data_IF_765220596664
#
_entry.id   IF_765220596664
#
_cell.length_a   1.000
_cell.length_b   1.000
_cell.length_c   1.000
_cell.angle_alpha   90.00
_cell.angle_beta   90.00
_cell.angle_gamma   90.00
#
_symmetry.space_group_name_H-M   'P 1'
#
loop_
_entity.id
_entity.type
_entity.pdbx_description
1 polymer ?
#
# COMPACT_ATOMS: atom_id res chain seq x y z
N UNK A 1 -8.76 -17.72 20.08
CA UNK A 1 -8.58 -17.56 18.18
C UNK A 1 -6.97 -16.79 18.55
N UNK A 2 -6.24 -17.60 17.65
CA UNK A 2 -4.70 -17.57 17.84
C UNK A 2 -4.32 -16.41 16.99
N UNK A 3 -4.85 -14.92 17.39
CA UNK A 3 -5.13 -13.17 16.58
C UNK A 3 -2.98 -13.23 16.73
N UNK A 4 -2.22 -12.38 15.80
CA UNK A 4 -1.07 -11.83 15.97
C UNK A 4 -1.07 -10.86 17.07
N UNK A 5 -0.32 -10.89 17.95
CA UNK A 5 0.48 -10.12 19.00
C UNK A 5 0.47 -9.04 18.63
N UNK A 6 0.93 -8.54 17.51
CA UNK A 6 1.36 -6.94 16.60
C UNK A 6 1.34 -7.20 15.24
N UNK A 7 1.31 -6.37 14.56
CA UNK A 7 1.18 -5.63 13.51
C UNK A 7 1.73 -4.90 12.79
N UNK A 8 2.37 -4.64 11.48
CA UNK A 8 2.50 -3.58 10.99
C UNK A 8 1.92 -2.87 9.85
N UNK A 9 1.42 -1.77 10.14
CA UNK A 9 0.69 -0.89 9.17
C UNK A 9 1.43 -0.26 8.38
N UNK A 10 1.75 -0.48 6.95
CA UNK A 10 2.62 0.89 6.10
C UNK A 10 1.21 1.95 5.51
N UNK A 11 2.09 3.06 5.76
CA UNK A 11 1.52 4.32 5.41
C UNK A 11 1.48 4.31 4.12
N UNK A 12 0.67 4.41 3.03
CA UNK A 12 0.64 4.60 1.47
C UNK A 12 -0.09 6.23 1.21
N UNK A 13 -0.78 6.78 1.93
CA UNK A 13 -1.00 7.95 1.99
C UNK A 13 -0.72 9.08 0.87
N UNK A 14 0.95 9.93 1.07
CA UNK A 14 1.25 10.66 0.57
C UNK A 14 1.33 9.86 -0.52
N UNK A 15 1.49 8.75 -1.06
CA UNK A 15 2.18 8.69 -2.28
C UNK A 15 1.08 8.12 -2.76
N UNK A 16 0.03 7.15 -2.54
CA UNK A 16 -0.88 6.98 -3.35
C UNK A 16 -2.33 7.69 -3.05
N UNK A 17 -2.63 8.26 -1.74
CA UNK A 17 -3.62 9.29 -2.23
C UNK A 17 -3.53 9.81 -2.39
N UNK A 18 -2.38 10.86 -2.96
CA UNK A 18 -2.14 12.13 -3.72
C UNK A 18 -2.33 12.11 -5.04
N UNK A 19 -1.88 11.20 -5.57
CA UNK A 19 -1.56 10.57 -6.81
C UNK A 19 -2.98 10.19 -7.38
N UNK A 20 -4.31 10.50 -7.05
CA UNK A 20 -5.56 10.52 -7.68
C UNK A 20 -6.59 11.47 -7.54
N UNK A 21 -5.71 12.95 -6.19
CA UNK A 21 -5.99 13.90 -6.34
C UNK A 21 -6.76 14.80 -7.04
N UNK A 22 -8.19 15.26 -7.45
CA UNK A 22 -7.81 16.18 -8.68
C UNK A 22 -6.95 17.44 -8.88
N UNK A 23 -6.97 17.71 -7.77
CA UNK A 23 -6.20 19.18 -7.23
C UNK A 23 -4.71 18.92 -7.45
N UNK A 24 -4.20 20.23 -7.42
CA UNK A 24 -2.61 20.38 -7.01
C UNK A 24 -2.51 20.76 -5.65
N UNK A 25 -1.66 19.61 -5.36
CA UNK A 25 -1.11 19.86 -3.27
C UNK A 25 0.11 20.54 -4.00
N UNK A 26 -0.27 21.47 -2.59
CA UNK A 26 1.41 22.36 -2.70
C UNK A 26 2.24 21.47 -1.95
N UNK A 27 3.47 21.66 -2.30
CA UNK A 27 5.00 20.85 -1.72
C UNK A 27 4.66 21.16 -0.68
N UNK A 28 4.94 22.13 0.00
CA UNK A 28 3.93 22.67 1.76
C UNK A 28 3.23 21.51 2.26
N UNK A 29 2.41 21.44 2.15
CA UNK A 29 1.06 20.61 2.00
C UNK A 29 1.55 19.14 2.15
N UNK A 30 2.21 18.84 1.62
CA UNK A 30 2.85 17.04 0.89
C UNK A 30 3.80 17.06 2.25
N UNK A 31 4.62 17.77 2.22
CA UNK A 31 5.40 17.85 3.32
C UNK A 31 4.93 17.58 5.22
N UNK A 32 4.24 18.15 4.81
CA UNK A 32 3.46 18.91 6.10
C UNK A 32 2.76 17.66 6.30
N UNK A 33 2.22 16.64 5.92
CA UNK A 33 1.60 15.15 5.83
C UNK A 33 2.82 14.28 6.48
N UNK A 34 3.63 14.07 5.41
CA UNK A 34 4.99 13.30 6.15
C UNK A 34 5.42 13.64 7.27
N UNK A 35 5.69 15.22 7.48
CA UNK A 35 6.09 15.38 8.97
C UNK A 35 5.66 15.01 10.01
N UNK A 36 3.40 14.92 10.30
CA UNK A 36 2.80 14.51 10.87
C UNK A 36 2.68 13.59 10.92
N UNK A 37 3.00 12.58 9.73
CA UNK A 37 2.56 11.14 10.01
C UNK A 37 3.75 10.47 10.66
N UNK A 38 5.05 11.36 10.71
CA UNK A 38 6.55 10.59 11.30
C UNK A 38 6.14 11.17 12.59
N UNK A 39 5.22 11.71 13.33
CA UNK A 39 4.94 11.80 14.75
C UNK A 39 3.73 10.68 15.43
N UNK A 40 3.14 9.44 14.20
CA UNK A 40 2.56 8.98 14.94
C UNK A 40 2.72 7.51 15.28
N UNK A 41 4.49 7.00 15.47
CA UNK A 41 4.59 5.54 15.66
C UNK A 41 4.73 4.49 14.77
N UNK A 42 4.18 5.63 13.43
CA UNK A 42 4.72 4.50 11.77
C UNK A 42 6.41 4.14 11.19
N UNK A 43 6.36 2.91 11.43
CA UNK A 43 7.69 2.58 10.59
C UNK A 43 8.38 2.31 9.30
N UNK A 44 7.13 2.72 8.72
CA UNK A 44 7.37 2.68 7.07
C UNK A 44 6.52 3.64 6.45
N UNK A 45 6.60 4.73 5.71
CA UNK A 45 6.20 5.33 4.76
C UNK A 45 6.13 5.91 3.54
N UNK A 46 5.36 5.46 2.54
CA UNK A 46 5.23 5.67 1.29
C UNK A 46 5.55 7.13 1.16
N UNK A 47 6.23 7.62 0.50
CA UNK A 47 6.24 9.74 0.70
C UNK A 47 5.93 10.09 -0.78
N UNK A 48 6.50 9.38 -1.68
CA UNK A 48 5.94 9.69 -3.23
C UNK A 48 6.81 9.17 -4.13
N UNK A 49 6.64 9.42 -5.36
CA UNK A 49 6.79 9.11 -6.81
C UNK A 49 7.65 9.38 -7.55
N UNK A 50 8.70 9.13 -8.27
CA UNK A 50 9.74 9.50 -8.89
C UNK A 50 9.31 9.29 -10.30
N UNK A 51 8.37 9.46 -10.92
CA UNK A 51 7.36 8.72 -12.32
C UNK A 51 8.03 10.04 -13.30
N UNK A 52 7.20 10.05 -14.45
CA UNK A 52 7.30 10.91 -15.46
C UNK A 52 6.50 11.84 -15.01
N UNK A 53 6.44 13.04 -14.84
CA UNK A 53 5.33 14.23 -14.68
C UNK A 53 4.40 14.43 -15.70
N UNK A 54 4.76 14.09 -16.76
CA UNK A 54 3.94 14.19 -17.96
C UNK A 54 2.85 13.19 -17.85
N UNK A 55 3.08 11.89 -17.04
CA UNK A 55 1.87 11.05 -17.02
C UNK A 55 1.32 11.38 -15.64
N UNK A 56 1.67 11.57 -14.66
CA UNK A 56 1.55 12.03 -13.61
C UNK A 56 1.70 13.56 -12.51
N UNK A 57 1.13 14.37 -13.25
CA UNK A 57 1.98 15.62 -12.54
C UNK A 57 1.60 16.03 -11.22
N UNK A 58 0.98 15.47 -10.53
CA UNK A 58 0.78 15.59 -8.80
C UNK A 58 2.53 15.00 -8.63
N UNK A 59 3.35 14.72 -9.30
CA UNK A 59 4.70 14.28 -8.90
C UNK A 59 5.80 14.89 -9.70
N UNK A 60 5.49 15.99 -10.52
CA UNK A 60 6.30 16.99 -11.01
C UNK A 60 7.12 17.73 -9.90
N UNK A 61 6.51 17.93 -8.78
CA UNK A 61 7.46 18.40 -7.43
C UNK A 61 8.38 17.64 -6.47
N UNK A 62 8.07 16.37 -6.77
CA UNK A 62 8.62 14.91 -6.24
C UNK A 62 10.16 15.12 -5.52
N UNK A 63 10.91 15.87 -5.99
CA UNK A 63 12.00 16.64 -5.75
C UNK A 63 12.43 17.32 -4.03
N UNK A 64 11.48 18.09 -4.84
CA UNK A 64 11.01 19.41 -3.34
C UNK A 64 10.74 18.70 -2.23
N UNK A 65 9.62 17.70 -2.49
CA UNK A 65 9.09 17.16 -1.53
C UNK A 65 10.28 16.25 -0.88
N UNK A 66 11.06 15.35 -1.01
CA UNK A 66 11.72 14.57 -0.59
C UNK A 66 13.34 15.64 0.00
N UNK A 67 13.34 16.59 -0.49
CA UNK A 67 14.22 17.63 -0.08
C UNK A 67 13.69 17.98 1.44
N UNK A 68 12.46 18.66 1.44
CA UNK A 68 11.68 18.93 2.64
C UNK A 68 11.28 18.68 3.72
N UNK A 69 10.95 17.31 3.50
CA UNK A 69 10.89 16.88 5.05
C UNK A 69 11.82 16.31 5.88
N UNK A 70 11.42 16.24 6.86
CA UNK A 70 12.64 15.76 8.43
C UNK A 70 12.42 14.13 8.11
N UNK A 71 13.28 13.60 8.18
CA UNK A 71 12.69 12.25 8.81
C UNK A 71 13.44 11.88 9.61
N UNK A 72 12.79 10.59 10.38
CA UNK A 72 12.73 10.47 11.86
C UNK A 72 13.43 8.70 11.93
N UNK A 73 13.81 8.90 13.11
CA UNK A 73 14.84 7.45 13.45
C UNK A 73 14.07 6.68 13.46
N UNK A 74 14.23 5.49 12.92
CA UNK A 74 13.41 4.36 13.31
C UNK A 74 11.79 4.26 12.35
N UNK A 75 12.04 5.00 11.39
CA UNK A 75 10.92 5.07 10.09
C UNK A 75 11.17 4.52 8.78
N UNK A 76 11.21 3.99 7.91
CA UNK A 76 11.58 3.63 6.71
C UNK A 76 10.45 4.65 5.62
N UNK A 77 11.42 5.59 5.49
CA UNK A 77 10.96 6.34 4.37
C UNK A 77 11.33 6.12 2.64
N UNK A 78 10.11 5.27 1.60
CA UNK A 78 9.91 4.85 0.78
C UNK A 78 9.62 5.81 -0.35
N UNK A 79 10.09 5.18 -1.89
CA UNK A 79 9.51 6.40 -2.97
C UNK A 79 9.32 5.16 -3.85
N UNK A 80 8.43 5.44 -5.10
CA UNK A 80 8.36 4.49 -5.97
C UNK A 80 9.23 4.71 -7.65
N UNK A 81 9.71 4.06 -8.20
CA UNK A 81 10.18 4.41 -9.83
C UNK A 81 9.55 2.98 -10.04
N UNK A 82 9.73 2.75 -11.57
CA UNK A 82 9.90 2.42 -12.67
C UNK A 82 10.51 2.10 -13.75
N UNK A 83 11.73 2.82 -13.96
CA UNK A 83 12.49 2.99 -14.41
C UNK A 83 14.16 3.61 -14.76
N UNK A 84 15.06 3.34 -14.94
CA UNK A 84 16.20 3.90 -14.81
C UNK A 84 16.41 5.52 -13.93
N UNK A 85 15.74 5.85 -14.96
CA UNK A 85 15.38 7.61 -14.70
C UNK A 85 14.69 8.11 -13.84
N UNK A 86 13.48 7.06 -12.99
CA UNK A 86 13.45 7.54 -11.76
C UNK A 86 13.96 7.20 -10.39
N UNK A 87 14.56 5.74 -10.89
CA UNK A 87 16.24 5.33 -9.96
C UNK A 87 16.85 6.52 -9.56
N UNK A 88 17.87 7.24 -10.78
CA UNK A 88 18.79 8.04 -10.76
C UNK A 88 18.06 9.05 -9.95
N UNK A 89 17.06 9.75 -9.77
CA UNK A 89 16.16 10.50 -9.11
C UNK A 89 16.37 9.76 -7.81
N UNK A 90 15.74 8.76 -7.28
CA UNK A 90 15.94 8.71 -5.63
C UNK A 90 17.09 8.22 -5.47
N UNK A 91 17.83 8.07 -6.22
CA UNK A 91 19.67 7.88 -5.06
C UNK A 91 20.02 9.22 -5.09
N UNK A 92 19.70 10.13 -5.31
CA UNK A 92 19.94 11.63 -4.85
C UNK A 92 19.50 12.09 -3.52
N UNK A 93 18.19 11.17 -2.95
CA UNK A 93 17.65 11.42 -1.57
C UNK A 93 18.00 9.88 -0.80
N UNK A 94 19.01 8.95 -1.06
CA UNK A 94 19.27 7.53 -0.70
C UNK A 94 19.70 7.41 1.01
N UNK A 95 20.28 8.61 1.54
CA UNK A 95 20.78 9.34 2.59
C UNK A 95 19.42 9.63 3.69
N UNK A 96 18.30 9.53 3.06
CA UNK A 96 16.56 9.51 3.56
C UNK A 96 15.89 8.68 3.55
N UNK A 97 16.28 7.97 2.42
CA UNK A 97 15.28 6.96 1.61
C UNK A 97 15.80 5.09 1.51
N UNK A 98 14.70 4.75 2.31
CA UNK A 98 14.66 2.75 2.40
C UNK A 98 15.01 2.83 0.73
N UNK A 99 15.55 2.62 -0.20
CA UNK A 99 15.99 2.20 -1.62
C UNK A 99 15.70 0.76 -1.33
N UNK A 100 14.32 0.76 -2.37
CA UNK A 100 14.19 -0.95 -2.14
C UNK A 100 12.88 -1.32 -3.52
N UNK A 101 13.16 -2.13 -3.96
CA UNK A 101 12.33 -2.44 -5.42
C UNK A 101 11.97 -3.50 -5.08
N UNK A 102 10.57 -3.95 -5.63
CA UNK A 102 9.52 -4.58 -5.57
C UNK A 102 9.62 -5.67 -7.19
N UNK A 103 9.24 -6.75 -7.23
CA UNK A 103 8.34 -7.45 -8.93
C UNK A 103 6.77 -7.65 -8.58
N UNK A 104 5.96 -6.12 -9.68
CA UNK A 104 4.82 -6.29 -9.35
C UNK A 104 4.10 -7.00 -10.97
N UNK A 105 3.16 -8.30 -10.63
CA UNK A 105 2.60 -8.41 -11.70
C UNK A 105 1.09 -8.42 -11.31
N UNK A 106 0.42 -8.58 -11.92
CA UNK A 106 -1.33 -8.83 -11.92
C UNK A 106 -1.95 -10.11 -12.45
N UNK A 107 -2.95 -10.70 -11.90
CA UNK A 107 -3.46 -11.57 -12.15
C UNK A 107 -4.55 -11.82 -13.01
N UNK A 108 -5.10 -10.16 -13.22
CA UNK A 108 -5.82 -9.99 -14.51
C UNK A 108 -4.98 -9.64 -15.38
N UNK A 109 -5.05 -10.21 -16.73
CA UNK A 109 -4.55 -9.55 -17.82
C UNK A 109 -5.25 -9.14 -18.90
N UNK A 110 -6.62 -9.03 -18.31
CA UNK A 110 -6.89 -7.49 -19.32
C UNK A 110 -6.92 -6.28 -17.85
N UNK A 111 -7.15 -6.16 -17.02
CA UNK A 111 -6.49 -5.01 -16.07
C UNK A 111 -5.04 -4.76 -16.32
N UNK A 112 -4.17 -5.36 -16.53
CA UNK A 112 -2.64 -5.21 -17.36
C UNK A 112 -2.58 -4.84 -18.49
N UNK A 113 -3.21 -5.17 -19.26
CA UNK A 113 -3.29 -4.29 -20.70
C UNK A 113 -3.87 -3.09 -20.27
N UNK A 114 -5.16 -2.28 -19.53
CA UNK A 114 -5.48 -1.77 -19.39
C UNK A 114 -4.74 -0.75 -18.44
N UNK A 115 -4.25 -0.99 -17.82
CA UNK A 115 -3.17 -0.45 -16.47
C UNK A 115 -2.11 -0.08 -17.08
N UNK A 116 -1.40 -0.77 -17.52
CA UNK A 116 0.12 -0.72 -18.08
C UNK A 116 0.56 -0.84 -19.59
N UNK A 117 -0.49 -1.38 -20.31
CA UNK A 117 -0.51 -1.07 -21.59
C UNK A 117 0.29 -2.59 -21.82
N UNK A 118 0.21 -4.07 -21.48
CA UNK A 118 0.95 -4.83 -21.26
C UNK A 118 0.49 -6.09 -20.77
N UNK A 119 0.21 -7.26 -21.28
CA UNK A 119 -0.23 -8.72 -21.20
C UNK A 119 0.97 -9.51 -20.40
N UNK A 120 0.67 -10.64 -20.08
CA UNK A 120 1.06 -11.37 -18.82
C UNK A 120 2.97 -11.68 -19.47
N UNK A 121 3.35 -11.78 -20.79
CA UNK A 121 4.39 -11.77 -21.27
C UNK A 121 5.33 -10.12 -21.10
N UNK A 122 4.77 -9.51 -21.63
CA UNK A 122 5.33 -7.92 -21.72
C UNK A 122 5.55 -7.55 -20.02
N UNK A 123 4.69 -7.80 -18.79
CA UNK A 123 5.03 -7.34 -17.49
C UNK A 123 6.24 -8.58 -17.27
N UNK A 124 6.15 -10.03 -17.32
CA UNK A 124 7.52 -10.95 -16.92
C UNK A 124 8.88 -9.72 -17.75
N UNK A 125 8.58 -9.48 -19.08
CA UNK A 125 9.69 -8.90 -19.48
C UNK A 125 10.32 -7.83 -18.55
N UNK A 126 9.49 -6.70 -18.73
CA UNK A 126 9.48 -5.05 -18.26
C UNK A 126 9.77 -5.36 -16.67
N UNK A 127 9.32 -6.53 -15.60
CA UNK A 127 9.71 -6.84 -14.34
C UNK A 127 11.07 -7.17 -14.81
N UNK A 128 11.62 -8.51 -15.52
CA UNK A 128 12.65 -8.45 -15.60
C UNK A 128 14.19 -7.38 -15.69
N UNK A 129 13.80 -6.50 -16.31
CA UNK A 129 14.63 -5.40 -17.12
C UNK A 129 14.63 -4.37 -15.49
N UNK A 130 13.60 -4.36 -14.87
CA UNK A 130 13.52 -3.51 -13.51
C UNK A 130 14.20 -3.84 -12.35
N UNK A 131 14.33 -5.25 -12.46
CA UNK A 131 15.08 -6.16 -11.00
C UNK A 131 16.52 -6.07 -11.67
N UNK A 132 17.05 -6.02 -12.92
CA UNK A 132 17.99 -6.55 -13.43
C UNK A 132 18.86 -4.97 -13.04
N UNK A 133 17.89 -3.81 -13.38
CA UNK A 133 18.02 -2.08 -12.88
C UNK A 133 18.73 -2.30 -11.53
N UNK A 134 17.87 -2.56 -10.81
CA UNK A 134 18.10 -2.89 -9.18
C UNK A 134 19.24 -3.52 -8.87
N UNK A 135 19.58 -4.87 -9.39
CA UNK A 135 20.77 -5.30 -8.74
C UNK A 135 22.04 -4.54 -9.70
N UNK A 136 21.90 -4.36 -10.26
CA UNK A 136 22.90 -2.99 -11.29
C UNK A 136 23.34 -1.60 -10.37
N UNK A 137 22.37 -1.38 -9.27
CA UNK A 137 22.83 -0.19 -8.54
C UNK A 137 23.07 -1.25 -7.17
N UNK A 138 22.80 -2.22 -7.05
CA UNK A 138 23.22 -3.05 -5.52
C UNK A 138 21.93 -3.10 -5.15
N UNK A 139 20.64 -2.37 -5.35
CA UNK A 139 19.81 -1.90 -4.24
C UNK A 139 18.59 -3.50 -4.44
N UNK A 140 18.38 -4.01 -2.88
CA UNK A 140 17.46 -5.06 -2.87
C UNK A 140 16.53 -5.19 -3.34
N UNK A 141 15.72 -6.34 -3.75
CA UNK A 141 14.07 -6.83 -4.16
C UNK A 141 13.31 -7.49 -3.04
N UNK A 142 12.59 -6.79 -2.49
CA UNK A 142 11.99 -7.27 -1.27
C UNK A 142 10.93 -7.66 -1.06
N UNK A 143 9.77 -7.43 -1.90
CA UNK A 143 8.25 -7.63 -2.25
C UNK A 143 8.00 -8.43 -3.49
N UNK A 144 6.95 -9.05 -3.65
CA UNK A 144 6.33 -9.03 -4.33
C UNK A 144 4.78 -9.26 -4.36
N UNK A 145 4.26 -8.19 -5.33
CA UNK A 145 3.06 -7.56 -5.28
C UNK A 145 1.73 -8.19 -6.41
N UNK A 146 0.91 -8.87 -6.19
CA UNK A 146 -0.42 -9.36 -7.03
C UNK A 146 -1.61 -8.22 -7.01
N UNK A 147 -1.32 -8.06 -7.97
CA UNK A 147 -2.42 -7.06 -8.22
C UNK A 147 -3.59 -7.60 -9.03
N UNK A 148 -4.72 -7.22 -8.72
CA UNK A 148 -5.99 -7.75 -8.73
C UNK A 148 -6.48 -8.77 -8.36
N UNK A 149 -5.85 -9.63 -7.07
CA UNK A 149 -5.56 -10.81 -6.65
C UNK A 149 -6.74 -11.31 -6.34
N UNK A 150 -8.37 -10.09 -5.86
CA UNK A 150 -9.40 -10.51 -5.50
C UNK A 150 -10.72 -10.65 -6.44
N UNK A 151 -9.84 -9.72 -7.93
CA UNK A 151 -11.41 -9.73 -8.51
C UNK A 151 -10.91 -8.41 -9.88
N UNK A 152 -11.46 -8.38 -10.62
CA UNK A 152 -11.14 -7.88 -12.01
C UNK A 152 -12.32 -7.11 -12.58
N UNK A 153 -12.60 -5.96 -12.30
CA UNK A 153 -13.82 -4.80 -13.61
C UNK A 153 -13.69 -5.25 -14.47
N UNK A 154 -13.09 -5.90 -15.20
CA UNK A 154 -12.40 -5.87 -16.82
C UNK A 154 -12.63 -7.48 -17.28
N UNK A 155 -12.18 -8.56 -16.19
CA UNK A 155 -12.42 -9.63 -16.05
C UNK A 155 -13.51 -10.59 -15.11
N UNK A 156 -14.05 -10.03 -14.69
CA UNK A 156 -14.69 -10.42 -13.05
C UNK A 156 -14.00 -11.25 -12.36
N UNK A 157 -14.47 -12.71 -11.84
CA UNK A 157 -13.74 -12.82 -10.83
C UNK A 157 -12.74 -13.45 -11.22
N UNK A 158 -11.37 -13.54 -10.25
CA UNK A 158 -10.37 -13.87 -10.32
C UNK A 158 -9.62 -15.39 -9.39
N UNK A 159 -10.09 -16.61 -9.80
CA UNK A 159 -10.28 -18.13 -8.88
C UNK A 159 -8.54 -17.76 -8.43
N UNK A 160 -8.36 -18.15 -7.08
CA UNK A 160 -6.62 -18.18 -6.41
C UNK A 160 -5.86 -19.03 -6.44
N UNK A 161 -6.14 -20.37 -7.71
CA UNK A 161 -5.22 -20.49 -8.85
C UNK A 161 -4.72 -19.89 -9.69
N UNK A 162 -4.94 -19.07 -9.96
CA UNK A 162 -4.68 -17.50 -10.83
C UNK A 162 -3.31 -16.69 -10.05
N UNK A 163 -4.07 -16.39 -8.83
CA UNK A 163 -3.34 -15.52 -7.74
C UNK A 163 -1.97 -16.43 -7.87
N UNK A 164 -2.16 -17.68 -7.52
CA UNK A 164 -0.69 -18.99 -7.28
C UNK A 164 -0.18 -19.08 -8.44
N UNK A 165 -0.72 -19.19 -9.29
CA UNK A 165 0.23 -18.49 -10.81
C UNK A 165 0.93 -17.49 -10.90
N UNK A 166 0.49 -16.23 -10.84
CA UNK A 166 0.82 -15.05 -10.74
C UNK A 166 1.97 -15.26 -9.61
N UNK A 167 2.08 -15.55 -8.53
CA UNK A 167 3.28 -15.65 -7.26
C UNK A 167 4.15 -16.58 -8.31
N UNK A 168 3.94 -17.41 -8.51
CA UNK A 168 5.06 -18.65 -9.43
C UNK A 168 5.96 -17.67 -10.26
N UNK A 169 5.47 -16.87 -10.99
CA UNK A 169 5.88 -16.53 -11.84
C UNK A 169 6.95 -15.14 -11.31
N UNK A 170 6.66 -14.40 -10.25
CA UNK A 170 7.05 -13.58 -9.61
C UNK A 170 8.52 -14.50 -8.83
N UNK A 171 8.27 -15.04 -8.58
CA UNK A 171 9.19 -16.19 -7.81
C UNK A 171 10.48 -16.72 -8.64
N UNK A 172 10.07 -16.82 -9.66
CA UNK A 172 10.67 -17.66 -11.00
C UNK A 172 11.42 -16.25 -11.65
N UNK A 173 10.59 -15.29 -11.81
CA UNK A 173 11.63 -13.85 -11.77
C UNK A 173 12.78 -13.96 -11.13
N UNK A 174 12.01 -14.07 -10.07
CA UNK A 174 13.23 -13.34 -8.32
C UNK A 174 14.48 -14.11 -8.81
N UNK A 175 14.49 -16.03 -8.84
CA UNK A 175 15.31 -16.74 -8.29
C UNK A 175 16.04 -16.68 -10.06
N UNK A 176 15.46 -16.24 -11.57
CA UNK A 176 16.71 -16.41 -12.16
C UNK A 176 17.81 -15.32 -12.38
N UNK A 177 17.17 -13.99 -11.40
CA UNK A 177 17.68 -13.31 -11.22
C UNK A 177 18.76 -13.68 -10.04
N UNK A 178 18.83 -14.15 -9.23
CA UNK A 178 19.38 -14.58 -7.88
C UNK A 178 19.19 -14.11 -6.74
N UNK A 179 17.59 -13.12 -6.52
CA UNK A 179 17.08 -12.63 -5.97
C UNK A 179 16.00 -13.57 -5.09
N UNK A 180 16.75 -13.43 -3.51
CA UNK A 180 15.41 -14.06 -2.62
C UNK A 180 14.49 -13.07 -2.13
N UNK A 181 13.16 -13.39 -2.64
CA UNK A 181 12.12 -12.65 -1.86
C UNK A 181 11.27 -13.65 -1.21
N UNK A 182 10.95 -12.90 -0.04
CA UNK A 182 9.82 -13.81 1.18
C UNK A 182 8.59 -13.87 1.19
N UNK A 183 8.34 -12.20 0.74
CA UNK A 183 7.13 -11.75 0.93
C UNK A 183 6.62 -11.32 -0.25
N UNK A 184 4.88 -11.42 -0.01
CA UNK A 184 4.02 -11.37 -0.98
C UNK A 184 2.64 -10.58 -0.28
N UNK A 185 2.65 -9.73 -1.16
CA UNK A 185 1.31 -8.58 -0.89
C UNK A 185 0.61 -8.64 -1.78
N UNK A 186 -0.68 -9.16 -1.72
CA UNK A 186 -1.98 -9.66 -2.01
C UNK A 186 -2.79 -8.04 -2.33
N UNK A 187 -3.17 -7.27 -3.57
CA UNK A 187 -3.47 -6.14 -3.65
C UNK A 187 -5.37 -6.01 -4.09
N UNK A 188 -5.68 -6.00 -3.43
CA UNK A 188 -7.17 -5.62 -4.14
C UNK A 188 -7.47 -4.51 -4.96
N UNK A 189 -7.09 -4.20 -5.92
CA UNK A 189 -6.70 -3.24 -6.99
C UNK A 189 -8.13 -2.11 -7.28
N UNK A 190 -8.98 -3.23 -6.94
CA UNK A 190 -10.41 -2.73 -7.65
C UNK A 190 -11.40 -2.77 -6.44
N UNK A 191 -11.13 -3.19 -5.35
CA UNK A 191 -12.48 -3.11 -4.27
C UNK A 191 -13.43 -4.44 -4.56
N UNK A 192 -12.33 -5.93 -4.77
CA UNK A 192 -13.40 -6.91 -4.94
C UNK A 192 -13.16 -7.59 -3.77
N UNK A 193 -12.24 -7.77 -2.78
CA UNK A 193 -12.10 -8.39 -1.55
C UNK A 193 -12.94 -8.45 -0.94
N UNK A 194 -13.74 -9.66 -0.21
CA UNK A 194 -14.52 -9.91 0.60
C UNK A 194 -13.86 -10.90 1.48
N UNK A 195 -14.23 -11.13 2.98
CA UNK A 195 -13.30 -12.32 3.78
C UNK A 195 -13.39 -14.11 3.14
N UNK A 196 -14.53 -14.11 2.80
CA UNK A 196 -14.16 -15.56 2.15
C UNK A 196 -13.23 -15.97 0.89
N UNK A 197 -12.64 -14.63 0.15
CA UNK A 197 -11.93 -13.74 -0.87
C UNK A 197 -10.80 -14.26 -0.09
N UNK A 198 -10.47 -13.46 0.23
CA UNK A 198 -9.16 -13.34 0.88
C UNK A 198 -8.83 -14.45 1.91
N UNK A 199 -9.72 -15.04 2.29
CA UNK A 199 -9.24 -16.63 2.81
C UNK A 199 -8.82 -17.71 2.01
N UNK A 200 -9.77 -17.73 1.02
CA UNK A 200 -9.34 -18.94 -0.24
C UNK A 200 -7.98 -18.03 -0.50
N UNK A 201 -7.63 -17.21 -1.28
CA UNK A 201 -6.49 -16.98 -2.01
C UNK A 201 -4.79 -17.09 -1.10
N UNK A 202 -5.04 -16.08 0.12
CA UNK A 202 -4.08 -16.82 1.33
C UNK A 202 -3.88 -18.82 1.51
N UNK A 203 -4.84 -18.80 1.73
CA UNK A 203 -4.76 -20.24 1.97
C UNK A 203 -4.49 -21.16 0.70
N UNK A 204 -4.47 -20.85 -0.31
CA UNK A 204 -4.18 -20.92 -1.71
C UNK A 204 -2.49 -20.42 -1.81
N UNK A 205 -2.40 -19.50 -1.77
CA UNK A 205 -0.67 -19.06 -0.99
C UNK A 205 0.33 -19.72 -0.24
N UNK A 206 -0.81 -20.21 0.69
CA UNK A 206 0.24 -20.99 1.71
C UNK A 206 0.58 -22.33 1.56
N UNK A 207 -1.34 -22.99 0.50
CA UNK A 207 -0.54 -24.39 0.69
C UNK A 207 0.45 -24.59 -0.39
N UNK A 208 0.98 -24.21 -1.04
CA UNK A 208 2.03 -23.91 -1.90
C UNK A 208 3.33 -23.46 -1.40
N UNK A 209 3.54 -22.30 -0.61
CA UNK A 209 4.81 -21.96 -0.06
C UNK A 209 4.30 -21.46 1.45
N UNK A 210 4.31 -22.46 2.63
CA UNK A 210 4.03 -22.19 3.69
C UNK A 210 5.01 -20.99 4.32
N UNK A 211 6.15 -21.10 3.60
CA UNK A 211 7.27 -19.87 4.50
C UNK A 211 7.24 -18.85 4.20
N UNK A 212 6.39 -18.40 2.86
CA UNK A 212 5.89 -17.06 2.46
C UNK A 212 5.15 -16.22 2.90
N UNK A 213 5.61 -14.52 3.77
CA UNK A 213 5.16 -14.12 3.96
C UNK A 213 3.99 -13.43 3.54
N UNK A 214 2.58 -13.22 3.82
CA UNK A 214 1.68 -12.61 3.22
C UNK A 214 1.13 -11.48 3.70
N UNK A 215 1.45 -10.21 2.98
CA UNK A 215 0.85 -9.35 3.44
C UNK A 215 -0.34 -8.50 2.38
N UNK A 216 -1.53 -7.92 3.03
CA UNK A 216 -2.42 -7.16 2.40
C UNK A 216 -2.48 -5.95 2.11
N UNK A 217 -2.92 -5.70 0.22
CA UNK A 217 -3.18 -4.02 0.47
C UNK A 217 -4.52 -3.95 0.39
N UNK A 218 -5.51 -3.48 0.90
CA UNK A 218 -7.27 -3.56 1.02
C UNK A 218 -8.05 -2.45 0.37
N UNK A 219 -8.83 -2.22 -0.49
CA UNK A 219 -9.62 -0.90 -0.67
C UNK A 219 -10.30 -1.22 0.31
N UNK A 220 -11.06 -0.30 0.51
CA UNK A 220 -12.30 0.35 0.53
C UNK A 220 -13.76 0.25 -0.15
N UNK A 221 -13.98 0.25 -1.27
CA UNK A 221 -14.22 1.03 -2.36
C UNK A 221 -16.04 0.39 -2.08
N UNK A 222 -16.13 -0.63 -1.24
CA UNK A 222 -17.70 -1.75 -1.30
C UNK A 222 -17.74 -2.07 0.20
N UNK A 223 -16.93 -0.88 0.87
CA UNK A 223 -17.30 -0.70 2.88
C UNK A 223 -16.70 -2.39 3.30
N UNK A 224 -15.95 -3.00 2.20
CA UNK A 224 -15.40 -4.54 2.62
C UNK A 224 -14.08 -4.76 3.40
N UNK A 225 -13.21 -3.65 3.10
CA UNK A 225 -11.74 -3.19 3.24
C UNK A 225 -11.48 -3.86 5.23
N UNK A 226 -12.03 -3.31 5.94
CA UNK A 226 -11.79 -3.66 7.56
C UNK A 226 -12.51 -5.39 7.50
N UNK A 227 -13.28 -5.92 7.27
CA UNK A 227 -13.70 -6.85 7.27
C UNK A 227 -13.05 -8.28 6.54
N UNK A 228 -11.96 -7.76 5.54
CA UNK A 228 -11.14 -8.65 4.71
C UNK A 228 -9.95 -8.39 5.55
N UNK A 229 -9.93 -7.41 6.09
CA UNK A 229 -8.68 -6.98 7.05
C UNK A 229 -8.51 -7.82 8.28
N UNK A 230 -9.38 -7.96 9.24
CA UNK A 230 -9.74 -8.58 10.07
C UNK A 230 -9.80 -10.27 9.56
N UNK A 231 -10.05 -10.51 8.48
CA UNK A 231 -10.10 -12.05 8.06
C UNK A 231 -8.37 -12.25 8.08
N UNK A 232 -7.84 -11.11 7.38
CA UNK A 232 -6.05 -11.44 7.32
C UNK A 232 -6.03 -11.45 8.63
N UNK A 233 -5.84 -11.03 9.70
CA UNK A 233 -5.62 -11.09 11.06
C UNK A 233 -5.89 -12.34 11.64
N UNK A 234 -7.36 -13.11 11.51
CA UNK A 234 -7.68 -14.35 12.06
C UNK A 234 -6.80 -15.70 11.39
N UNK A 235 -5.82 -15.25 10.07
CA UNK A 235 -5.17 -15.83 9.42
C UNK A 235 -3.75 -15.71 9.31
N UNK A 236 -3.38 -14.67 10.48
CA UNK A 236 -1.87 -14.68 11.23
C UNK A 236 -1.31 -13.94 10.17
N UNK A 237 -1.66 -12.73 8.56
CA UNK A 237 -1.56 -11.91 8.44
C UNK A 237 -0.93 -10.56 9.55
N UNK A 238 0.32 -10.33 9.53
CA UNK A 238 1.04 -9.27 9.98
C UNK A 238 1.48 -7.94 9.68
N UNK A 239 1.30 -7.35 8.24
CA UNK A 239 1.75 -6.48 7.29
C UNK A 239 0.55 -5.79 6.51
N UNK A 240 0.07 -4.53 6.69
CA UNK A 240 -1.06 -4.63 5.86
C UNK A 240 -0.51 -2.75 5.19
N UNK A 241 -1.23 -2.70 4.27
CA UNK A 241 -0.72 -1.34 3.52
C UNK A 241 -2.09 -0.90 4.00
N UNK A 242 -1.93 0.27 3.98
CA UNK A 242 -3.34 1.79 4.25
C UNK A 242 -2.96 3.12 4.21
N UNK A 243 -3.99 3.95 4.13
CA UNK A 243 -3.78 5.23 4.01
C UNK A 243 -4.63 6.21 4.76
N UNK A 244 -3.78 7.44 5.93
CA UNK A 244 -4.63 8.15 6.39
C UNK A 244 -6.06 9.04 6.21
N UNK A 245 -7.02 8.49 6.68
CA UNK A 245 -8.07 9.06 6.14
C UNK A 245 -8.92 8.44 5.51
N UNK A 246 -8.49 6.93 5.38
CA UNK A 246 -8.73 6.83 3.75
C UNK A 246 -8.68 7.02 2.25
N UNK A 247 -7.43 7.78 2.46
CA UNK A 247 -6.85 8.81 1.11
C UNK A 247 -6.38 7.56 -0.17
N UNK A 248 -7.31 8.24 -0.69
CA UNK A 248 -6.93 7.91 -2.14
C UNK A 248 -8.48 7.59 -2.95
N UNK A 249 -8.27 6.94 -3.92
CA UNK A 249 -9.45 6.64 -4.68
C UNK A 249 -9.25 5.70 -5.36
N UNK A 250 -10.39 4.53 -6.36
CA UNK A 250 -10.50 3.91 -6.96
C UNK A 250 -10.82 4.26 -8.25
N UNK A 251 -9.84 4.56 -9.20
CA UNK A 251 -10.24 5.31 -10.71
C UNK A 251 -11.02 3.95 -11.39
N UNK A 252 -11.48 3.08 -11.12
CA UNK A 252 -11.72 1.78 -11.73
C UNK A 252 -13.32 1.49 -10.72
N UNK A 253 -13.98 2.37 -9.64
CA UNK A 253 -14.97 1.85 -9.11
C UNK A 253 -16.20 2.31 -10.06
N UNK A 254 -16.26 2.93 -11.23
CA UNK A 254 -17.34 3.09 -12.00
C UNK A 254 -18.13 4.18 -11.36
N UNK A 255 -17.89 4.37 -10.43
CA UNK A 255 -18.56 5.17 -9.53
C UNK A 255 -18.07 6.95 -9.40
N UNK A 256 -18.30 7.66 -9.11
CA UNK A 256 -17.62 9.03 -8.14
C UNK A 256 -17.79 8.95 -7.09
N UNK A 257 -16.24 8.89 -6.38
CA UNK A 257 -15.86 9.27 -4.86
C UNK A 257 -16.28 8.27 -4.08
N UNK A 258 -15.56 6.77 -4.97
CA UNK A 258 -15.87 5.65 -4.02
C UNK A 258 -14.08 5.57 -3.42
N UNK A 259 -14.50 5.14 -2.06
CA UNK A 259 -13.07 5.01 -1.32
C UNK A 259 -12.00 4.16 -2.29
N UNK A 260 -10.70 4.47 -1.76
CA UNK A 260 -9.42 3.79 -2.59
C UNK A 260 -9.10 2.64 -0.92
N UNK A 261 -7.85 3.05 -0.58
CA UNK A 261 -7.30 2.03 0.85
C UNK A 261 -8.42 2.26 1.57
N UNK A 262 -8.42 1.41 2.86
CA UNK A 262 -8.02 1.19 4.07
C UNK A 262 -7.85 2.17 4.67
N UNK A 263 -8.87 2.36 5.64
CA UNK A 263 -8.08 3.95 6.39
C UNK A 263 -7.25 3.38 7.73
N UNK A 264 -6.17 3.72 7.73
CA UNK A 264 -4.82 3.92 8.38
C UNK A 264 -5.31 3.89 10.02
N UNK A 265 -5.68 4.69 10.59
CA UNK A 265 -6.40 5.03 11.93
C UNK A 265 -7.71 4.10 11.99
N UNK A 266 -8.54 3.26 11.03
CA UNK A 266 -9.52 2.28 11.36
C UNK A 266 -9.24 1.14 11.59
N UNK A 267 -8.08 1.27 10.78
CA UNK A 267 -7.60 -0.22 11.11
C UNK A 267 -6.21 -0.46 12.47
N UNK A 268 -5.93 0.51 12.85
CA UNK A 268 -5.43 0.86 13.92
C UNK A 268 -6.34 0.49 15.22
N UNK A 269 -7.59 1.06 14.95
CA UNK A 269 -8.50 1.23 15.98
C UNK A 269 -9.04 0.15 16.04
N UNK A 270 -9.29 -1.30 15.21
CA UNK A 270 -9.35 -2.52 15.46
C UNK A 270 -8.66 -3.21 16.06
N UNK A 271 -6.97 -2.85 15.54
CA UNK A 271 -5.92 -3.61 15.98
C UNK A 271 -6.02 -3.57 17.54
N UNK A 272 -6.00 -2.03 18.19
CA UNK A 272 -5.86 -1.74 19.51
C UNK A 272 -7.29 -2.47 20.74
N UNK A 273 -8.44 -2.02 19.69
CA UNK A 273 -9.82 -2.91 20.65
C UNK A 273 -9.38 -4.42 20.52
N UNK A 274 -8.22 -4.83 19.67
CA UNK A 274 -8.48 -6.46 19.57
C UNK A 274 -7.64 -6.76 20.41
N UNK A 275 -6.92 -6.04 20.82
CA UNK A 275 -5.66 -6.06 21.75
C UNK A 275 -4.33 -6.42 21.43
N UNK A 276 -4.43 -6.26 19.88
CA UNK A 276 -2.75 -6.31 18.75
C UNK A 276 -2.32 -5.20 18.71
N UNK A 277 -0.72 -5.28 19.29
CA UNK A 277 0.22 -3.85 19.06
C UNK A 277 0.42 -3.55 18.11
N UNK A 278 0.21 -2.34 16.99
CA UNK A 278 0.70 -1.71 16.53
C UNK A 278 1.60 -0.67 16.24
N UNK A 279 1.78 -0.01 17.50
CA UNK A 279 3.06 1.08 18.05
C UNK A 279 2.40 2.56 17.58
N UNK A 280 1.03 2.29 17.14
CA UNK A 280 0.46 3.35 16.52
C UNK A 280 -0.04 4.20 17.89
N UNK A 281 0.21 5.94 17.69
CA UNK A 281 -0.84 7.25 18.59
C UNK A 281 -1.96 6.77 17.73
N UNK A 282 -3.09 6.57 17.94
CA UNK A 282 -4.43 6.14 17.09
C UNK A 282 -4.70 8.07 17.34
N UNK A 283 -4.77 8.56 18.97
CA UNK A 283 -5.24 10.43 18.51
C UNK A 283 -4.35 10.91 18.01
N UNK A 284 -3.34 10.85 17.97
CA UNK A 284 -2.30 11.78 16.61
C UNK A 284 -2.39 11.04 15.04
N UNK A 285 -2.75 10.04 15.13
CA UNK A 285 -3.31 9.85 13.40
C UNK A 285 -4.77 10.32 12.90
N UNK A 286 -5.62 10.42 14.07
CA UNK A 286 -6.82 10.92 13.79
C UNK A 286 -6.51 12.57 13.33
N UNK A 287 -5.71 13.35 14.13
CA UNK A 287 -5.62 14.13 13.86
C UNK A 287 -4.59 14.79 12.77
N UNK A 288 -3.88 13.94 12.17
CA UNK A 288 -3.26 13.71 10.57
C UNK A 288 -4.37 13.70 10.11
N UNK A 289 -5.18 12.60 10.19
CA UNK A 289 -6.22 12.30 8.96
C UNK A 289 -7.38 13.78 9.35
N UNK A 290 -7.41 14.51 9.97
CA UNK A 290 -8.26 15.53 10.06
C UNK A 290 -7.02 17.04 8.84
N UNK A 291 -5.79 17.19 8.95
CA UNK A 291 -4.44 17.71 8.57
C UNK A 291 -4.86 17.17 6.96
N UNK A 292 -4.97 15.94 6.67
CA UNK A 292 -4.94 15.07 4.98
C UNK A 292 -5.90 15.95 4.49
N UNK A 293 -7.50 15.69 4.88
CA UNK A 293 -8.80 15.99 5.04
C UNK A 293 -8.47 17.77 4.64
N UNK A 294 -8.26 18.33 4.70
CA UNK A 294 -8.37 20.22 4.84
C UNK A 294 -6.87 20.37 3.98
N UNK A 295 -5.95 19.13 3.75
CA UNK A 295 -4.96 19.65 2.52
C UNK A 295 -5.81 19.31 1.03
N UNK A 296 -6.32 17.97 1.09
CA UNK A 296 -7.33 17.76 -0.28
C UNK A 296 -8.74 18.60 -0.70
N UNK A 297 -8.96 19.38 0.58
CA UNK A 297 -10.08 20.11 0.36
C UNK A 297 -11.17 19.37 0.45
N UNK A 298 -11.69 17.90 0.38
CA UNK A 298 -12.41 17.25 0.26
C UNK A 298 -12.82 15.94 1.45
N UNK A 299 -14.14 15.37 2.17
CA UNK A 299 -14.21 14.87 3.26
C UNK A 299 -13.52 13.38 2.81
N UNK A 300 -13.11 13.14 3.81
CA UNK A 300 -12.41 11.68 3.61
C UNK A 300 -13.38 10.49 4.19
N UNK A 301 -13.11 9.44 3.52
CA UNK A 301 -14.05 8.56 3.99
C UNK A 301 -14.25 7.50 5.28
N UNK A 302 -13.34 7.42 5.78
CA UNK A 302 -12.48 7.20 7.56
C UNK A 302 -13.90 7.34 7.84
N UNK A 303 -14.62 6.48 9.11
CA UNK A 303 -15.38 6.50 10.46
C UNK A 303 -14.99 7.44 11.15
N UNK A 304 -13.79 7.23 11.52
CA UNK A 304 -12.59 6.85 12.62
C UNK A 304 -12.08 8.41 13.42
N UNK A 305 -12.24 9.06 11.69
CA UNK A 305 -11.61 10.18 11.65
C UNK A 305 -13.04 11.57 11.95
N UNK A 306 -14.16 10.89 11.95
CA UNK A 306 -15.50 11.72 12.35
C UNK A 306 -15.76 10.94 13.92
N UNK A 307 -15.60 9.76 14.32
CA UNK A 307 -15.88 9.24 15.78
C UNK A 307 -14.91 9.34 16.76
N UNK A 308 -13.75 9.51 16.36
CA UNK A 308 -12.66 9.65 17.47
C UNK A 308 -12.24 8.16 18.10
N UNK A 309 -11.54 8.24 19.02
CA UNK A 309 -11.41 6.86 19.53
C UNK A 309 -12.05 6.71 21.02
N UNK A 310 -11.98 5.29 21.08
CA UNK A 310 -13.00 5.02 22.60
C UNK A 310 -11.97 5.48 23.97
N UNK A 311 -10.51 6.06 23.45
CA UNK A 311 -10.04 6.06 24.68
C UNK A 311 -10.48 7.00 25.52
N UNK A 312 -11.28 8.99 25.10
CA UNK A 312 -11.50 9.31 25.98
C UNK A 312 -12.66 8.88 26.92
N UNK A 313 -13.71 8.13 26.07
CA UNK A 313 -14.90 7.45 26.74
C UNK A 313 -14.69 7.07 27.87
N UNK A 314 -13.58 6.14 27.66
CA UNK A 314 -13.12 5.12 28.75
C UNK A 314 -12.31 6.09 30.50
N UNK A 315 -11.82 6.71 29.88
CA UNK A 315 -11.59 7.85 30.81
C UNK A 315 -12.09 8.22 31.53
N UNK A 316 -13.81 8.77 30.88
CA UNK A 316 -14.57 9.31 31.12
C UNK A 316 -15.55 8.63 32.56
N UNK A 317 -15.61 7.51 32.18
CA UNK A 317 -16.91 6.47 32.89
C UNK A 317 -16.03 5.90 34.08
N UNK A 318 -14.50 5.75 33.89
CA UNK A 318 -13.78 5.32 34.98
C UNK A 318 -13.94 6.29 36.51
#
# INVERSE_FOLDING_TARGET
MDLPKRVIINEEGPREGFQIEKGPIKTADKIALVDALSGCGLCHIQVGSFVNAKHVPGWADAEAVFAGFTPREGIDYSAVWFNEAGLRRALAFKDKLALEGFISLSASEPFAIRNLNRDRAGQIEAMTKYVQLHRDAGLPIRKIIVMAAFGCNFAGDIAAGKVVETVEDALALARDAGVAVNNVTLADSMGWATPKRVATAIGAVRNRWPDLAVALHLHDTRGQGIACAYEGLRLGVTSFDSAVGGLGGCPFAGQPGAPGNIATEELALLCEEMGIATGLNLEALIEVARLAERIVGHGLPSAALRSGTLASFRRNAA
#
